data_IF_479581875070
#
_entry.id   IF_479581875070
#
_cell.length_a   1.000
_cell.length_b   1.000
_cell.length_c   1.000
_cell.angle_alpha   90.00
_cell.angle_beta   90.00
_cell.angle_gamma   90.00
#
_symmetry.space_group_name_H-M   'P 1'
#
loop_
_entity.id
_entity.type
_entity.pdbx_description
1 polymer ?
#
# COMPACT_ATOMS: atom_id res chain seq x y z
N UNK A 1 -13.19 -20.11 -18.30
CA UNK A 1 -12.20 -19.27 -17.54
C UNK A 1 -13.62 -18.00 -18.02
N UNK A 2 -13.70 -17.78 -16.38
CA UNK A 2 -14.51 -16.36 -16.00
C UNK A 2 -14.37 -14.96 -15.67
N UNK A 3 -14.55 -14.13 -16.47
CA UNK A 3 -14.40 -12.54 -15.82
C UNK A 3 -14.35 -12.51 -14.32
N UNK A 4 -13.35 -12.16 -13.36
CA UNK A 4 -13.13 -11.39 -12.39
C UNK A 4 -12.60 -10.37 -11.98
N UNK A 5 -13.21 -9.50 -10.78
CA UNK A 5 -12.25 -8.45 -10.16
C UNK A 5 -12.43 -9.02 -8.86
N UNK A 6 -11.27 -8.91 -8.05
CA UNK A 6 -10.73 -8.75 -6.87
C UNK A 6 -10.20 -7.72 -6.02
N UNK A 7 -10.07 -7.67 -4.98
CA UNK A 7 -9.37 -7.13 -4.15
C UNK A 7 -8.19 -7.49 -3.68
N UNK A 8 -7.48 -6.45 -4.31
CA UNK A 8 -5.78 -7.34 -4.20
C UNK A 8 -5.29 -5.87 -4.30
N UNK A 9 -3.38 -5.93 -3.48
CA UNK A 9 -2.86 -4.66 -3.45
C UNK A 9 -1.21 -5.68 -3.28
N UNK A 10 -0.41 -4.66 -4.16
CA UNK A 10 1.59 -5.18 -3.85
C UNK A 10 2.14 -4.44 -2.96
N UNK A 11 2.65 -4.87 -2.54
CA UNK A 11 2.91 -6.36 -2.86
C UNK A 11 1.92 -7.60 -2.43
N UNK A 12 2.03 -8.29 -2.90
CA UNK A 12 1.29 -10.01 -2.89
C UNK A 12 1.57 -10.69 -4.10
N UNK A 13 1.25 -11.77 -3.39
CA UNK A 13 1.59 -13.41 -4.31
C UNK A 13 0.67 -13.33 -5.52
N UNK A 14 -0.63 -13.22 -5.72
CA UNK A 14 -1.09 -12.71 -6.78
C UNK A 14 -0.86 -12.26 -8.35
N UNK A 15 -0.60 -10.75 -7.96
CA UNK A 15 0.24 -10.12 -9.51
C UNK A 15 1.17 -11.01 -9.90
N UNK A 16 2.12 -11.70 -9.47
CA UNK A 16 3.52 -12.29 -9.68
C UNK A 16 3.07 -13.54 -10.42
N UNK A 17 1.95 -14.46 -10.44
CA UNK A 17 1.26 -15.30 -11.06
C UNK A 17 0.60 -15.38 -11.76
N UNK A 18 -0.08 -14.25 -11.75
CA UNK A 18 -1.32 -13.96 -12.26
C UNK A 18 -1.19 -12.65 -13.28
N UNK A 19 -1.11 -12.37 -14.50
CA UNK A 19 -1.08 -10.81 -15.71
C UNK A 19 -2.68 -10.55 -15.06
N UNK A 20 -2.64 -9.13 -15.04
CA UNK A 20 -3.79 -8.65 -14.95
C UNK A 20 -3.70 -7.14 -14.96
N UNK A 21 -4.34 -6.43 -14.49
CA UNK A 21 -4.76 -4.49 -14.46
C UNK A 21 -5.60 -4.11 -13.59
N UNK A 22 -5.56 -2.73 -12.93
CA UNK A 22 -5.90 -2.30 -11.81
C UNK A 22 -6.69 -1.98 -12.66
N UNK A 23 -8.22 -1.68 -11.86
CA UNK A 23 -9.20 -0.69 -11.77
C UNK A 23 -8.58 0.92 -11.95
N UNK A 24 -8.96 1.56 -12.87
CA UNK A 24 -8.58 3.15 -12.36
C UNK A 24 -9.48 3.85 -11.94
N UNK A 25 -9.23 3.93 -10.75
CA UNK A 25 -10.23 5.27 -9.89
C UNK A 25 -9.69 6.65 -9.98
N UNK A 26 -10.55 7.44 -9.63
CA UNK A 26 -9.87 9.09 -9.00
C UNK A 26 -8.76 9.26 -8.60
N UNK A 27 -7.53 9.87 -8.58
CA UNK A 27 -6.35 9.38 -8.16
C UNK A 27 -6.78 9.71 -6.65
N UNK A 28 -6.09 9.45 -5.87
CA UNK A 28 -6.29 9.80 -4.20
C UNK A 28 -5.96 11.14 -3.91
N UNK A 29 -6.52 11.99 -3.17
CA UNK A 29 -6.21 12.86 -2.30
C UNK A 29 -6.22 12.98 -0.91
N UNK A 30 -6.04 13.69 -0.03
CA UNK A 30 -6.54 14.03 1.25
C UNK A 30 -7.81 15.02 1.44
N UNK A 31 -8.28 15.37 0.62
CA UNK A 31 -9.80 16.32 0.70
C UNK A 31 -10.65 14.80 0.08
N UNK A 32 -10.32 14.01 -0.67
CA UNK A 32 -11.19 13.05 -1.28
C UNK A 32 -12.09 12.58 -0.15
N UNK A 33 -11.21 12.53 1.07
CA UNK A 33 -12.09 11.89 2.25
C UNK A 33 -12.33 12.97 3.54
N UNK A 34 -12.15 14.20 2.91
CA UNK A 34 -12.61 15.47 3.69
C UNK A 34 -13.97 16.53 3.66
N UNK A 35 -13.74 16.34 2.20
CA UNK A 35 -14.79 17.16 1.23
C UNK A 35 -15.29 16.22 0.36
N UNK A 36 -17.08 16.73 0.78
CA UNK A 36 -17.70 15.40 -0.49
C UNK A 36 -17.92 16.28 -1.77
N UNK A 37 -17.36 17.57 -2.07
CA UNK A 37 -17.50 18.15 -3.12
C UNK A 37 -16.01 17.87 -3.95
N UNK A 38 -15.18 17.48 -3.73
CA UNK A 38 -13.97 17.31 -4.43
C UNK A 38 -14.11 15.97 -5.57
N UNK A 39 -14.61 15.29 -5.78
CA UNK A 39 -15.02 14.32 -6.30
C UNK A 39 -16.12 14.17 -7.23
N UNK A 40 -16.00 12.75 -8.35
CA UNK A 40 -17.25 13.26 -9.04
C UNK A 40 -18.58 12.97 -8.35
N UNK A 41 -19.23 12.31 -7.07
CA UNK A 41 -19.77 12.59 -6.65
C UNK A 41 -20.20 13.89 -5.39
N UNK A 42 -20.55 14.90 -5.51
CA UNK A 42 -20.85 16.03 -4.98
C UNK A 42 -20.95 16.14 -3.99
N UNK A 43 -21.88 15.11 -3.42
CA UNK A 43 -22.91 14.45 -2.28
C UNK A 43 -22.15 13.70 -1.04
N UNK A 44 -20.92 13.28 -1.35
CA UNK A 44 -20.63 12.25 -0.99
C UNK A 44 -18.91 12.33 -0.74
N UNK A 45 -18.46 11.56 0.19
CA UNK A 45 -16.50 10.88 0.26
C UNK A 45 -16.30 9.86 -0.60
N UNK A 46 -15.42 9.94 -0.60
CA UNK A 46 -14.13 8.30 -0.77
C UNK A 46 -14.42 7.53 -2.53
N UNK A 47 -14.65 8.86 -3.22
CA UNK A 47 -15.18 8.38 -4.46
C UNK A 47 -13.93 8.49 -5.47
N UNK A 48 -12.61 8.51 -4.87
CA UNK A 48 -11.28 8.28 -5.34
C UNK A 48 -10.87 7.09 -4.84
N UNK A 49 -9.87 6.46 -6.04
CA UNK A 49 -8.76 5.03 -5.35
C UNK A 49 -8.30 5.04 -4.22
N UNK A 50 -7.64 4.35 -3.91
CA UNK A 50 -6.59 4.23 -2.58
C UNK A 50 -5.41 4.52 -2.95
N UNK A 51 -4.94 5.58 -1.49
CA UNK A 51 -3.99 6.10 -1.40
C UNK A 51 -2.64 5.81 -1.60
N UNK A 52 -1.76 5.72 -2.98
CA UNK A 52 -0.24 4.56 -2.86
C UNK A 52 0.75 5.15 -1.93
N UNK A 53 1.47 4.92 -1.75
CA UNK A 53 2.76 4.88 -0.42
C UNK A 53 3.67 3.63 0.11
N UNK A 54 4.78 3.95 0.81
CA UNK A 54 5.60 3.32 1.42
C UNK A 54 5.33 2.66 1.90
N UNK A 55 5.86 1.22 2.27
CA UNK A 55 5.85 0.56 3.58
C UNK A 55 6.98 0.93 4.32
N UNK A 56 6.73 1.62 5.76
CA UNK A 56 7.42 1.80 6.82
C UNK A 56 7.51 0.96 7.65
N UNK A 57 8.91 0.53 8.58
CA UNK A 57 9.34 0.53 9.49
C UNK A 57 8.79 0.90 10.38
N UNK A 58 8.70 0.81 11.85
CA UNK A 58 8.58 1.15 12.66
C UNK A 58 9.13 0.45 13.75
N UNK A 59 9.58 1.09 15.06
CA UNK A 59 10.30 0.09 15.79
C UNK A 59 9.99 0.89 17.64
N UNK A 60 9.84 0.10 18.28
CA UNK A 60 9.37 0.74 19.98
C UNK A 60 10.75 1.85 20.13
N UNK A 61 10.69 2.85 20.92
CA UNK A 61 11.49 3.61 20.76
C UNK A 61 12.77 3.30 21.79
N UNK A 62 12.90 2.68 22.43
CA UNK A 62 14.15 1.75 23.21
C UNK A 62 15.03 0.81 22.77
N UNK A 63 14.25 0.51 21.14
CA UNK A 63 14.96 -0.75 20.26
C UNK A 63 16.58 -0.37 20.01
N UNK A 64 16.90 0.82 20.16
CA UNK A 64 18.46 0.96 20.13
C UNK A 64 19.29 0.96 21.03
N UNK A 65 18.78 1.35 22.39
CA UNK A 65 19.28 1.48 23.38
C UNK A 65 19.49 -0.45 23.93
N UNK A 66 18.56 -0.87 23.91
CA UNK A 66 18.13 -2.40 24.83
C UNK A 66 19.05 -3.48 24.03
N UNK A 67 18.48 -3.00 22.46
CA UNK A 67 19.13 -4.07 21.39
C UNK A 67 19.87 -3.22 20.13
N UNK A 68 21.19 -2.63 20.56
CA UNK A 68 21.81 -2.19 19.52
C UNK A 68 22.11 -2.66 18.39
N UNK A 69 22.48 -3.88 17.71
CA UNK A 69 22.33 -5.01 16.74
C UNK A 69 21.63 -5.11 16.50
N UNK A 70 20.44 -5.61 16.96
CA UNK A 70 19.04 -5.88 16.17
C UNK A 70 18.11 -4.10 15.19
N UNK A 71 18.29 -3.55 16.01
CA UNK A 71 18.39 -1.73 15.70
C UNK A 71 19.06 -1.86 14.04
N UNK A 72 20.40 -2.07 14.33
CA UNK A 72 21.14 -1.96 12.95
C UNK A 72 20.63 -2.79 12.04
N UNK A 73 20.61 -4.13 12.32
CA UNK A 73 20.20 -5.03 11.37
C UNK A 73 18.64 -4.78 10.76
N UNK A 74 17.60 -4.67 11.44
CA UNK A 74 16.44 -4.05 11.14
C UNK A 74 16.16 -2.09 9.92
N UNK A 75 17.34 -1.63 10.47
CA UNK A 75 17.63 -0.40 9.90
C UNK A 75 17.80 -0.11 8.51
N UNK A 76 19.15 -1.56 8.05
CA UNK A 76 19.64 -1.33 7.38
C UNK A 76 18.97 -2.36 6.53
N UNK A 77 17.90 -3.21 6.96
CA UNK A 77 17.01 -4.09 6.02
C UNK A 77 16.54 -3.66 5.02
N UNK A 78 16.17 -3.85 3.75
CA UNK A 78 15.61 -3.46 2.51
C UNK A 78 15.25 -4.28 1.70
N UNK A 79 14.27 -4.56 1.15
CA UNK A 79 13.37 -5.82 0.26
C UNK A 79 12.63 -4.92 -0.60
N UNK A 80 12.91 -5.82 -1.82
CA UNK A 80 12.24 -4.53 -3.48
C UNK A 80 10.98 -5.31 -3.12
N UNK A 81 9.63 -4.74 -3.77
CA UNK A 81 8.58 -4.57 -4.13
C UNK A 81 8.50 -6.33 -5.28
N UNK A 82 9.16 -6.35 -5.91
CA UNK A 82 9.20 -7.79 -6.71
C UNK A 82 9.87 -9.10 -6.19
N UNK A 83 10.78 -9.11 -4.92
CA UNK A 83 11.19 -9.92 -3.92
C UNK A 83 9.90 -10.07 -3.21
N UNK A 84 9.00 -8.99 -2.75
CA UNK A 84 8.07 -9.38 -1.74
C UNK A 84 6.60 -9.93 -2.08
N UNK A 85 6.67 -9.62 -3.65
CA UNK A 85 5.63 -10.62 -4.65
C UNK A 85 5.69 -11.78 -4.54
N UNK A 86 7.03 -12.45 -4.45
CA UNK A 86 7.33 -13.81 -4.72
C UNK A 86 7.23 -14.88 -3.50
N UNK A 87 7.35 -13.50 -2.23
CA UNK A 87 7.62 -14.96 -0.91
C UNK A 87 5.94 -15.10 -0.65
#
# INVERSE_FOLDING_TARGET
KAPIMLWIYSPHWAPAKYKGEWVEFPEYTPECYTDPKWGTNPDAKYDCGKPHGEIWKYAWGGMKEKWPVAYKVAKAYTIDTDELNKM
#
